data_IF_272628935500
#
_entry.id   IF_272628935500
#
_cell.length_a   1.000
_cell.length_b   1.000
_cell.length_c   1.000
_cell.angle_alpha   90.00
_cell.angle_beta   90.00
_cell.angle_gamma   90.00
#
_symmetry.space_group_name_H-M   'P 1'
#
loop_
_entity.id
_entity.type
_entity.pdbx_description
1 polymer ?
#
# COMPACT_ATOMS: atom_id res chain seq x y z
N UNK A 1 -75.41 20.58 -15.40
CA UNK A 1 -74.80 19.58 -15.50
C UNK A 1 -73.28 19.92 -15.60
N UNK A 2 -72.50 20.33 -15.05
CA UNK A 2 -71.19 19.40 -14.22
C UNK A 2 -70.28 19.05 -15.55
N UNK A 3 -69.29 19.13 -15.59
CA UNK A 3 -67.97 18.53 -15.45
C UNK A 3 -66.63 19.44 -15.70
N UNK A 4 -66.26 19.57 -14.46
CA UNK A 4 -65.14 19.71 -13.98
C UNK A 4 -63.68 18.75 -14.30
N UNK A 5 -62.87 19.07 -15.09
CA UNK A 5 -62.00 18.13 -15.03
C UNK A 5 -60.65 18.56 -14.01
N UNK A 6 -60.63 17.83 -13.62
CA UNK A 6 -59.39 17.81 -12.51
C UNK A 6 -58.20 17.07 -13.16
N UNK A 7 -57.05 18.35 -12.90
CA UNK A 7 -55.43 18.14 -13.56
C UNK A 7 -55.02 17.00 -12.27
N UNK A 8 -54.54 16.24 -12.41
CA UNK A 8 -54.20 14.90 -11.99
C UNK A 8 -53.13 15.85 -11.56
N UNK A 9 -52.64 16.04 -10.17
CA UNK A 9 -51.16 15.72 -9.54
C UNK A 9 -50.31 14.58 -9.16
N UNK A 10 -49.42 14.12 -9.78
CA UNK A 10 -49.15 13.06 -9.75
C UNK A 10 -47.74 12.97 -8.54
N UNK A 11 -48.37 12.81 -7.35
CA UNK A 11 -47.00 13.00 -6.46
C UNK A 11 -46.45 11.54 -6.43
N UNK A 12 -44.98 12.51 -7.02
CA UNK A 12 -43.89 11.50 -6.77
C UNK A 12 -43.53 11.00 -5.19
N UNK A 13 -43.92 9.89 -4.53
CA UNK A 13 -43.71 9.39 -2.96
C UNK A 13 -41.93 9.84 -2.72
N UNK A 14 -42.08 10.50 -1.93
CA UNK A 14 -40.86 10.71 -1.45
C UNK A 14 -41.02 9.61 -0.17
N UNK A 15 -40.25 8.98 -0.35
CA UNK A 15 -39.81 7.98 0.81
C UNK A 15 -38.96 8.41 2.22
N UNK A 16 -40.35 8.73 2.78
CA UNK A 16 -39.92 8.88 4.54
C UNK A 16 -38.71 8.10 4.78
N UNK A 17 -37.64 8.67 4.77
CA UNK A 17 -36.61 8.16 5.41
C UNK A 17 -36.57 9.23 6.83
N UNK A 18 -36.17 8.36 8.22
CA UNK A 18 -36.31 9.39 9.26
C UNK A 18 -35.80 10.38 9.29
N UNK A 19 -36.06 11.71 10.05
CA UNK A 19 -36.02 12.71 10.14
C UNK A 19 -34.40 12.96 10.83
N UNK A 20 -33.03 12.73 10.40
CA UNK A 20 -32.44 12.84 10.99
C UNK A 20 -32.22 14.06 11.60
N UNK A 21 -31.82 13.84 13.12
CA UNK A 21 -31.11 15.06 13.85
C UNK A 21 -30.65 16.56 13.09
N UNK A 22 -30.99 17.00 12.91
CA UNK A 22 -30.28 18.36 12.36
C UNK A 22 -29.81 19.56 13.37
N UNK A 23 -28.60 19.83 13.18
CA UNK A 23 -27.83 21.00 14.20
C UNK A 23 -27.03 22.10 13.24
N UNK A 24 -27.92 22.96 13.17
CA UNK A 24 -27.34 24.96 12.18
C UNK A 24 -27.53 24.33 10.89
N UNK A 25 -28.51 23.65 10.70
CA UNK A 25 -29.81 23.33 9.03
C UNK A 25 -28.74 21.85 8.53
N UNK A 26 -27.53 21.40 9.11
CA UNK A 26 -27.02 20.19 8.43
C UNK A 26 -27.28 19.40 9.39
N UNK A 27 -27.29 17.69 8.53
CA UNK A 27 -27.52 16.64 9.00
C UNK A 27 -26.42 16.39 10.28
N UNK A 28 -27.07 15.42 11.12
CA UNK A 28 -26.32 15.01 12.44
C UNK A 28 -26.24 13.79 12.97
N UNK A 29 -24.95 12.84 13.04
CA UNK A 29 -24.78 11.66 13.47
C UNK A 29 -23.99 11.74 15.00
N UNK A 30 -24.18 10.78 15.75
CA UNK A 30 -23.69 10.80 16.83
C UNK A 30 -22.13 9.77 17.14
N UNK A 31 -21.65 10.01 18.13
CA UNK A 31 -20.72 8.95 18.51
C UNK A 31 -19.70 8.95 19.93
N UNK A 32 -19.60 8.36 20.57
CA UNK A 32 -19.43 7.86 21.77
C UNK A 32 -17.51 8.56 21.84
N UNK A 33 -17.29 7.93 20.47
CA UNK A 33 -15.30 8.19 20.47
C UNK A 33 -15.31 8.69 19.38
N UNK A 34 -13.94 9.94 19.64
CA UNK A 34 -13.62 10.70 17.80
C UNK A 34 -12.79 9.87 17.18
N UNK A 35 -13.43 8.59 16.65
CA UNK A 35 -13.10 7.69 15.69
C UNK A 35 -13.96 7.31 14.56
N UNK A 36 -14.00 7.36 13.47
CA UNK A 36 -14.92 6.67 12.57
C UNK A 36 -13.80 5.94 11.31
N UNK A 37 -15.62 5.03 10.69
CA UNK A 37 -14.90 4.44 9.53
C UNK A 37 -15.51 4.83 8.80
N UNK A 38 -15.17 4.57 7.23
CA UNK A 38 -15.63 4.95 5.85
C UNK A 38 -15.87 3.99 5.12
N UNK A 39 -16.39 4.04 4.37
CA UNK A 39 -16.93 3.10 2.84
C UNK A 39 -16.95 4.01 1.72
N UNK A 40 -16.13 3.66 0.75
CA UNK A 40 -16.34 3.51 -1.03
C UNK A 40 -17.00 2.86 -1.73
N UNK A 41 -17.89 2.48 -2.13
CA UNK A 41 -18.56 1.15 -3.27
C UNK A 41 -18.58 0.27 -2.28
N UNK A 42 -17.64 -0.96 -1.75
CA UNK A 42 -18.34 -1.58 -0.89
C UNK A 42 -17.16 -1.92 -0.18
N UNK A 43 -15.69 -1.12 -0.05
CA UNK A 43 -14.76 -1.23 0.63
C UNK A 43 -14.78 -0.12 1.73
N UNK A 44 -14.96 -1.08 3.06
CA UNK A 44 -14.20 -0.56 4.22
C UNK A 44 -12.93 0.44 4.64
N UNK A 45 -13.14 1.31 4.81
CA UNK A 45 -11.68 2.09 5.78
C UNK A 45 -12.18 1.97 6.99
N UNK A 46 -11.32 1.07 8.18
CA UNK A 46 -11.57 1.27 9.42
C UNK A 46 -10.18 2.26 10.67
N UNK A 47 -11.01 2.30 11.34
CA UNK A 47 -10.08 3.02 12.00
C UNK A 47 -9.31 4.45 11.93
N UNK A 48 -9.23 4.35 10.58
CA UNK A 48 -8.49 5.64 9.80
C UNK A 48 -8.46 7.27 9.98
N UNK A 49 -10.43 7.55 10.44
CA UNK A 49 -10.77 8.75 10.81
C UNK A 49 -10.38 8.95 12.22
N UNK A 50 -9.67 9.97 12.27
CA UNK A 50 -10.07 10.76 13.62
C UNK A 50 -11.05 11.98 13.62
N UNK A 51 -11.86 11.70 14.14
CA UNK A 51 -12.89 13.05 14.44
C UNK A 51 -12.36 14.68 15.14
N UNK A 52 -11.94 15.65 14.50
CA UNK A 52 -11.56 16.16 14.43
C UNK A 52 -12.66 17.86 15.23
N UNK A 53 -12.81 17.82 16.24
CA UNK A 53 -13.98 19.36 16.38
C UNK A 53 -13.47 20.51 16.28
N UNK A 54 -12.09 20.61 16.96
CA UNK A 54 -11.12 21.32 16.23
C UNK A 54 -11.18 21.92 15.38
N UNK A 55 -11.34 21.22 13.83
CA UNK A 55 -11.05 21.32 12.66
C UNK A 55 -12.27 21.40 12.22
N UNK A 56 -12.46 22.84 11.60
CA UNK A 56 -14.00 23.51 10.62
C UNK A 56 -13.82 24.35 9.82
N UNK A 57 -13.95 23.30 8.33
CA UNK A 57 -14.66 22.01 8.29
C UNK A 57 -13.15 20.53 8.39
N UNK A 58 -13.94 19.35 9.12
CA UNK A 58 -12.79 18.70 9.47
C UNK A 58 -12.97 18.05 7.86
N UNK A 59 -11.75 17.77 7.18
CA UNK A 59 -12.05 17.44 5.56
C UNK A 59 -11.12 15.99 5.66
N UNK A 60 -12.35 15.22 5.23
CA UNK A 60 -12.08 13.67 4.59
C UNK A 60 -12.23 13.59 3.02
N UNK A 61 -10.92 13.76 2.52
CA UNK A 61 -10.85 13.71 1.10
C UNK A 61 -10.81 12.25 0.66
N UNK A 62 -11.58 12.10 -0.23
CA UNK A 62 -12.11 10.63 -0.84
C UNK A 62 -12.26 10.15 -2.61
N UNK A 63 -11.02 9.39 -2.58
CA UNK A 63 -10.67 9.49 -4.53
C UNK A 63 -12.02 8.26 -4.59
N UNK A 64 -13.02 8.62 -5.53
CA UNK A 64 -13.91 7.82 -5.98
C UNK A 64 -13.32 6.84 -7.50
N UNK A 65 -13.41 6.01 -7.84
CA UNK A 65 -12.88 4.91 -9.07
C UNK A 65 -13.87 5.08 -9.72
N UNK A 66 -15.10 5.45 -9.68
CA UNK A 66 -16.44 5.51 -10.56
C UNK A 66 -17.12 6.71 -10.75
N UNK A 67 -17.42 7.16 -11.81
CA UNK A 67 -18.56 8.05 -11.64
C UNK A 67 -19.34 8.85 -11.26
N UNK A 68 -19.77 7.61 -10.11
CA UNK A 68 -20.88 7.78 -9.02
C UNK A 68 -20.46 6.86 -7.94
N UNK A 69 -20.22 7.12 -6.93
CA UNK A 69 -20.47 5.74 -5.85
C UNK A 69 -21.20 6.06 -4.16
N UNK A 70 -21.45 5.00 -3.38
CA UNK A 70 -21.80 5.42 -2.45
C UNK A 70 -21.28 5.31 -1.17
N UNK A 71 -20.93 7.12 -0.60
CA UNK A 71 -19.73 7.00 0.63
C UNK A 71 -20.71 6.87 2.17
N UNK A 72 -20.26 6.24 2.97
CA UNK A 72 -21.07 6.11 3.88
C UNK A 72 -19.89 6.37 5.26
N UNK A 73 -20.19 7.29 5.88
CA UNK A 73 -19.17 7.57 7.50
C UNK A 73 -20.30 7.30 8.59
N UNK A 74 -19.26 6.20 9.00
CA UNK A 74 -19.77 5.36 10.08
C UNK A 74 -18.89 5.49 11.41
N UNK A 75 -19.21 6.15 12.39
CA UNK A 75 -19.13 6.10 14.15
C UNK A 75 -19.43 4.59 14.59
N UNK A 76 -19.26 4.83 15.52
CA UNK A 76 -19.62 3.56 16.83
C UNK A 76 -21.09 3.54 17.14
N UNK A 77 -21.90 4.74 16.56
CA UNK A 77 -23.29 4.75 17.37
C UNK A 77 -24.17 4.93 16.21
N UNK A 78 -23.46 5.70 14.88
CA UNK A 78 -24.56 5.94 14.19
C UNK A 78 -23.64 6.51 12.68
N UNK A 79 -24.55 6.33 11.43
CA UNK A 79 -23.95 6.26 9.98
C UNK A 79 -24.54 7.24 9.58
N UNK A 80 -24.16 8.05 8.41
CA UNK A 80 -24.58 8.67 7.38
C UNK A 80 -24.26 8.40 5.52
N UNK A 81 -25.13 8.44 4.63
CA UNK A 81 -24.50 7.84 3.53
C UNK A 81 -24.76 8.54 2.54
N UNK A 82 -23.90 9.13 1.57
CA UNK A 82 -24.47 10.06 0.56
C UNK A 82 -23.92 9.16 -0.90
N UNK A 83 -24.33 9.56 -2.20
CA UNK A 83 -24.00 8.43 -3.35
C UNK A 83 -23.44 9.92 -4.21
N UNK A 84 -22.08 10.20 -4.32
CA UNK A 84 -21.64 11.50 -4.91
C UNK A 84 -20.87 11.13 -6.06
N UNK A 85 -20.05 11.96 -6.42
CA UNK A 85 -19.72 12.07 -7.92
C UNK A 85 -18.51 13.25 -7.69
N UNK A 86 -17.07 12.56 -8.21
CA UNK A 86 -16.04 13.34 -8.51
C UNK A 86 -16.01 15.13 -8.61
N UNK A 87 -15.40 15.64 -7.34
CA UNK A 87 -15.49 17.43 -7.44
C UNK A 87 -16.92 17.72 -6.66
N UNK A 88 -17.75 16.79 -6.01
CA UNK A 88 -18.98 16.66 -4.99
C UNK A 88 -18.43 16.93 -3.69
N UNK A 89 -18.57 17.50 -2.99
CA UNK A 89 -18.76 17.83 -1.22
C UNK A 89 -19.92 17.92 -0.46
N UNK A 90 -19.84 17.02 0.94
CA UNK A 90 -21.52 17.09 1.47
C UNK A 90 -20.58 17.43 2.75
N UNK A 91 -21.35 18.07 3.79
CA UNK A 91 -21.25 18.49 5.13
C UNK A 91 -22.60 17.67 6.12
N UNK A 92 -21.80 17.25 7.41
CA UNK A 92 -22.39 17.07 8.46
C UNK A 92 -21.99 16.88 9.54
N UNK A 93 -22.61 16.93 10.81
CA UNK A 93 -22.14 17.27 12.07
C UNK A 93 -21.95 16.05 12.70
N UNK A 94 -20.82 15.54 13.22
CA UNK A 94 -20.70 14.37 14.25
C UNK A 94 -20.72 15.42 15.57
N UNK A 95 -21.90 14.93 16.40
CA UNK A 95 -22.26 15.16 17.78
C UNK A 95 -21.23 14.15 18.96
N UNK A 96 -20.44 14.58 19.42
CA UNK A 96 -19.63 13.30 20.69
C UNK A 96 -20.21 13.61 21.42
N UNK A 97 -20.00 13.03 22.58
CA UNK A 97 -20.58 12.63 23.93
C UNK A 97 -20.02 13.86 25.21
N UNK A 98 -19.05 14.66 25.04
CA UNK A 98 -18.15 15.54 25.65
C UNK A 98 -19.12 16.79 25.20
N UNK A 99 -20.52 16.91 23.80
CA UNK A 99 -21.17 17.67 23.77
C UNK A 99 -20.46 18.59 22.43
N UNK A 100 -19.78 18.33 22.28
CA UNK A 100 -19.11 18.98 21.12
C UNK A 100 -19.25 18.46 19.92
N UNK A 101 -19.64 19.33 18.74
CA UNK A 101 -19.49 19.19 17.31
C UNK A 101 -18.59 19.41 16.65
N UNK A 102 -18.82 18.21 15.51
CA UNK A 102 -17.02 18.40 15.01
C UNK A 102 -18.27 18.69 13.44
N UNK A 103 -17.78 19.93 12.66
CA UNK A 103 -18.32 19.65 11.21
C UNK A 103 -17.16 19.36 10.42
N UNK A 104 -17.87 17.79 9.80
CA UNK A 104 -17.40 17.33 9.05
C UNK A 104 -17.73 17.26 7.29
N UNK A 105 -16.74 17.32 6.28
CA UNK A 105 -16.53 17.45 4.91
C UNK A 105 -16.14 16.10 4.25
N UNK A 106 -16.92 15.56 3.52
CA UNK A 106 -16.57 14.56 2.96
C UNK A 106 -16.49 15.17 1.36
N UNK A 107 -15.06 15.19 1.01
CA UNK A 107 -15.20 15.89 -0.13
C UNK A 107 -14.20 15.11 -1.21
N UNK A 108 -15.07 14.56 -2.68
CA UNK A 108 -15.05 13.58 -3.47
C UNK A 108 -13.81 14.10 -4.77
N UNK A 109 -12.41 13.15 -4.78
CA UNK A 109 -11.96 13.84 -6.08
C UNK A 109 -12.46 12.42 -7.13
N UNK A 110 -11.75 12.58 -8.25
CA UNK A 110 -11.59 11.34 -9.25
C UNK A 110 -10.54 10.99 -8.64
N UNK A 111 -10.28 9.32 -8.46
CA UNK A 111 -9.01 8.90 -8.09
C UNK A 111 -8.09 9.06 -9.54
N UNK A 112 -6.97 10.01 -9.23
CA UNK A 112 -6.19 9.61 -10.55
C UNK A 112 -4.86 9.74 -10.46
N UNK A 113 -3.95 8.24 -11.27
CA UNK A 113 -2.72 8.27 -11.04
C UNK A 113 -2.08 8.56 -12.28
N UNK A 114 -0.67 9.75 -12.36
CA UNK A 114 -0.49 9.76 -13.64
C UNK A 114 0.42 8.70 -13.94
N UNK A 115 1.04 7.81 -15.26
CA UNK A 115 1.82 7.33 -15.22
C UNK A 115 2.67 8.55 -15.78
N UNK A 116 3.81 7.59 -15.01
CA UNK A 116 5.09 8.25 -14.76
C UNK A 116 6.38 7.07 -15.68
N UNK A 117 7.17 8.31 -16.67
CA UNK A 117 8.19 8.18 -17.17
C UNK A 117 9.19 7.58 -17.17
N UNK A 118 10.43 6.61 -17.08
CA UNK A 118 11.35 6.65 -16.98
C UNK A 118 12.20 6.60 -18.08
N UNK A 119 14.05 6.16 -18.36
CA UNK A 119 14.49 6.18 -19.26
C UNK A 119 14.44 4.55 -19.75
N UNK A 120 14.11 4.56 -21.03
CA UNK A 120 14.61 2.76 -21.95
C UNK A 120 15.80 2.99 -22.42
N UNK A 121 15.03 1.39 -22.50
CA UNK A 121 16.21 0.75 -23.71
C UNK A 121 17.58 0.96 -23.94
N UNK A 122 18.29 2.33 -23.55
CA UNK A 122 19.54 3.09 -23.50
C UNK A 122 20.24 1.33 -22.85
N UNK A 123 21.71 1.12 -23.06
CA UNK A 123 22.21 -0.11 -22.30
C UNK A 123 23.29 0.81 -21.52
N UNK A 124 22.61 1.50 -19.50
CA UNK A 124 23.59 1.62 -18.99
C UNK A 124 24.55 0.71 -18.51
N UNK A 125 26.00 1.53 -18.50
CA UNK A 125 26.67 0.30 -17.56
C UNK A 125 26.06 -0.44 -16.47
N UNK A 126 25.95 -1.58 -16.11
CA UNK A 126 25.11 -2.38 -15.29
C UNK A 126 26.05 -1.84 -14.04
N UNK A 127 24.89 -1.77 -12.82
CA UNK A 127 25.56 -1.71 -11.79
C UNK A 127 25.67 -2.91 -11.16
N UNK A 128 26.93 -3.74 -10.17
CA UNK A 128 27.12 -4.63 -10.02
C UNK A 128 26.17 -5.16 -8.61
N UNK A 129 24.78 -5.42 -8.76
CA UNK A 129 24.34 -6.21 -7.78
C UNK A 129 24.65 -7.30 -7.40
N UNK A 130 24.96 -8.12 -5.96
CA UNK A 130 24.96 -8.85 -5.54
C UNK A 130 24.14 -9.69 -4.58
N UNK A 131 23.78 -10.72 -4.75
CA UNK A 131 22.77 -11.75 -4.53
C UNK A 131 23.78 -13.04 -3.76
N UNK A 132 22.57 -14.00 -3.44
CA UNK A 132 22.78 -14.98 -2.70
C UNK A 132 23.71 -15.94 -4.13
N UNK A 133 24.62 -16.89 -3.76
CA UNK A 133 25.31 -17.80 -4.34
C UNK A 133 25.03 -19.25 -4.20
N UNK A 134 24.03 -19.65 -4.94
CA UNK A 134 23.86 -21.06 -4.73
C UNK A 134 22.96 -21.23 -3.93
N UNK A 135 22.68 -22.29 -2.81
CA UNK A 135 21.53 -22.89 -1.78
C UNK A 135 22.47 -23.10 -0.30
N UNK A 136 23.68 -22.76 -0.27
CA UNK A 136 24.53 -23.64 0.56
C UNK A 136 24.54 -22.28 1.50
N UNK A 137 23.60 -21.11 1.60
CA UNK A 137 23.98 -20.03 2.86
C UNK A 137 23.30 -21.09 4.60
N UNK A 138 23.70 -21.04 5.12
CA UNK A 138 23.79 -21.48 6.48
C UNK A 138 22.23 -20.66 7.17
N UNK A 139 22.88 -19.62 7.13
CA UNK A 139 21.70 -18.80 7.77
C UNK A 139 19.93 -18.86 7.12
N UNK A 140 20.01 -18.94 5.85
CA UNK A 140 18.85 -19.32 4.98
C UNK A 140 18.31 -20.46 5.37
N UNK A 141 18.93 -21.81 5.34
CA UNK A 141 18.90 -22.51 5.82
C UNK A 141 18.55 -22.91 7.19
N UNK A 142 19.16 -22.34 8.29
CA UNK A 142 18.33 -22.29 9.62
C UNK A 142 16.58 -21.71 9.46
N UNK A 143 16.48 -20.45 8.76
CA UNK A 143 15.52 -19.83 8.98
C UNK A 143 14.50 -21.00 8.70
N UNK A 144 14.74 -21.54 7.02
CA UNK A 144 13.67 -22.37 6.28
C UNK A 144 13.23 -23.83 7.03
N UNK A 145 14.18 -24.23 7.94
CA UNK A 145 14.10 -25.12 8.63
C UNK A 145 13.60 -25.23 10.40
N UNK A 146 13.59 -23.65 10.94
CA UNK A 146 13.20 -23.55 12.28
C UNK A 146 11.91 -23.28 12.02
N UNK A 147 11.53 -22.39 10.86
CA UNK A 147 9.87 -22.25 10.55
C UNK A 147 9.36 -23.10 9.87
N UNK A 148 9.79 -24.41 9.03
CA UNK A 148 8.78 -25.33 9.13
C UNK A 148 8.41 -24.77 7.32
N UNK A 149 9.02 -24.11 6.69
CA UNK A 149 8.70 -22.98 5.30
C UNK A 149 8.20 -24.29 4.05
N UNK A 150 8.76 -25.26 4.26
CA UNK A 150 8.44 -26.56 3.45
C UNK A 150 7.49 -26.71 3.32
N UNK A 151 6.51 -26.90 4.67
CA UNK A 151 5.14 -27.48 5.04
C UNK A 151 4.26 -25.97 4.14
N UNK A 152 4.39 -25.09 4.24
CA UNK A 152 4.06 -23.87 3.89
C UNK A 152 3.75 -23.79 2.22
N UNK A 153 5.13 -24.01 1.47
CA UNK A 153 5.01 -24.21 0.21
C UNK A 153 4.76 -25.38 -0.64
N UNK A 154 3.95 -26.49 0.29
CA UNK A 154 3.98 -27.70 0.20
C UNK A 154 2.45 -27.51 -1.29
N UNK A 155 2.79 -28.56 -2.30
CA UNK A 155 2.34 -28.47 -3.43
C UNK A 155 1.88 -26.92 -4.26
N UNK A 156 2.63 -26.31 -4.10
CA UNK A 156 2.95 -25.16 -5.05
C UNK A 156 3.29 -25.67 -6.25
N UNK A 157 2.81 -25.51 -7.23
CA UNK A 157 3.03 -25.83 -8.87
C UNK A 157 4.31 -24.89 -9.38
N UNK A 158 3.98 -23.97 -9.00
CA UNK A 158 5.43 -22.76 -9.64
C UNK A 158 5.98 -21.79 -8.50
N UNK A 159 7.04 -20.86 -9.21
CA UNK A 159 7.95 -19.72 -8.56
C UNK A 159 6.26 -18.75 -8.00
N UNK A 160 5.27 -18.58 -9.10
CA UNK A 160 4.40 -17.51 -8.30
C UNK A 160 3.58 -18.34 -7.32
N UNK A 161 2.86 -19.62 -7.31
CA UNK A 161 2.28 -19.76 -6.28
C UNK A 161 3.43 -19.97 -5.21
N UNK A 162 4.64 -20.04 -5.16
CA UNK A 162 5.44 -20.59 -3.83
C UNK A 162 5.62 -19.41 -3.16
N UNK A 163 5.94 -18.07 -4.34
CA UNK A 163 5.62 -16.95 -3.48
C UNK A 163 4.72 -16.54 -3.06
N UNK A 164 3.66 -16.19 -3.07
CA UNK A 164 2.15 -16.43 -2.60
C UNK A 164 2.24 -16.82 -1.56
N UNK A 165 2.02 -17.90 -1.44
CA UNK A 165 2.24 -18.67 -0.08
C UNK A 165 2.91 -18.51 0.98
N UNK A 166 4.69 -18.77 0.37
CA UNK A 166 5.37 -17.82 1.65
C UNK A 166 4.73 -16.28 1.95
N UNK A 167 4.77 -15.82 0.95
CA UNK A 167 4.18 -13.79 1.51
C UNK A 167 2.53 -14.07 2.71
N UNK A 168 1.92 -14.98 2.16
CA UNK A 168 0.54 -15.55 3.28
C UNK A 168 1.62 -15.72 4.65
N UNK A 169 2.29 -16.49 4.94
CA UNK A 169 2.33 -17.33 5.84
C UNK A 169 3.00 -16.33 6.62
N UNK A 170 4.16 -15.15 6.19
CA UNK A 170 4.74 -13.92 6.73
C UNK A 170 3.37 -12.79 7.13
N UNK A 171 2.38 -13.00 6.15
CA UNK A 171 1.18 -11.87 6.74
C UNK A 171 0.64 -11.79 7.88
N UNK A 172 1.08 -13.43 7.92
CA UNK A 172 0.31 -13.94 9.18
C UNK A 172 0.70 -13.81 10.60
N UNK A 173 1.90 -13.67 10.75
CA UNK A 173 2.89 -13.54 11.63
C UNK A 173 2.49 -12.73 12.92
N UNK A 174 1.99 -11.49 12.15
CA UNK A 174 1.95 -10.75 12.88
C UNK A 174 1.01 -9.15 12.57
N UNK A 175 0.04 -8.59 13.13
CA UNK A 175 -0.65 -7.21 12.68
C UNK A 175 0.50 -6.64 12.71
N UNK A 176 0.16 -5.58 12.09
CA UNK A 176 1.15 -3.99 11.30
C UNK A 176 0.91 -3.65 12.64
N UNK A 177 2.09 -2.93 13.13
CA UNK A 177 2.32 -1.92 13.91
C UNK A 177 3.64 -0.80 13.50
N UNK A 178 2.70 0.24 13.60
CA UNK A 178 3.68 1.20 12.46
C UNK A 178 4.78 1.91 13.53
N UNK A 179 5.08 1.92 14.73
CA UNK A 179 5.44 2.43 15.57
C UNK A 179 6.69 1.83 16.54
N UNK A 180 7.20 0.36 16.17
CA UNK A 180 7.95 -0.77 16.61
C UNK A 180 8.90 -1.08 15.82
N UNK A 181 10.35 -1.54 16.82
CA UNK A 181 10.96 -1.39 15.55
C UNK A 181 11.78 -2.94 16.50
N UNK A 182 12.24 -4.03 15.95
CA UNK A 182 12.72 -4.89 16.01
C UNK A 182 14.43 -4.96 16.74
N UNK A 183 15.12 -5.42 17.64
CA UNK A 183 16.43 -5.45 17.94
C UNK A 183 17.34 -5.44 17.03
N UNK A 184 16.91 -6.56 15.80
CA UNK A 184 17.98 -6.93 14.98
C UNK A 184 17.00 -6.95 13.88
N UNK A 185 17.67 -6.60 12.15
CA UNK A 185 17.23 -6.33 11.05
C UNK A 185 17.21 -7.21 10.31
N UNK A 186 16.88 -8.65 10.94
CA UNK A 186 16.53 -9.90 10.37
C UNK A 186 15.97 -10.51 10.70
N UNK A 187 15.56 -11.61 9.57
CA UNK A 187 14.37 -12.35 9.70
C UNK A 187 14.43 -13.57 10.97
N UNK A 188 15.21 -14.04 11.28
CA UNK A 188 15.43 -14.74 12.49
C UNK A 188 15.23 -14.50 13.79
N UNK A 189 15.67 -12.90 13.78
CA UNK A 189 15.55 -12.11 15.11
C UNK A 189 14.18 -11.57 15.01
N UNK A 190 13.69 -10.83 13.96
CA UNK A 190 12.29 -10.54 13.92
C UNK A 190 11.57 -11.24 14.32
N UNK A 191 11.56 -12.52 13.58
CA UNK A 191 9.78 -13.88 14.01
C UNK A 191 10.45 -14.48 15.19
N UNK A 192 11.69 -14.27 15.88
CA UNK A 192 11.70 -14.72 17.50
C UNK A 192 11.17 -13.77 18.31
N UNK A 193 11.37 -12.27 18.19
CA UNK A 193 10.24 -11.35 18.70
C UNK A 193 8.92 -11.32 19.03
N UNK A 194 8.77 -11.96 17.44
CA UNK A 194 7.49 -12.05 16.85
C UNK A 194 6.23 -12.66 17.63
N UNK A 195 7.20 -14.15 17.92
CA UNK A 195 6.86 -15.40 19.11
C UNK A 195 6.71 -14.67 20.38
N UNK A 196 7.24 -13.69 20.47
CA UNK A 196 7.05 -13.37 22.31
C UNK A 196 5.96 -12.39 22.37
N UNK A 197 4.97 -11.93 21.01
CA UNK A 197 4.32 -11.07 21.22
C UNK A 197 4.36 -9.58 20.59
N UNK A 198 5.97 -9.57 20.11
CA UNK A 198 6.03 -8.27 19.41
C UNK A 198 5.12 -7.74 17.88
N UNK A 199 5.29 -6.64 17.33
CA UNK A 199 4.47 -6.73 15.84
C UNK A 199 4.69 -5.22 15.38
N UNK A 200 5.22 -5.51 14.45
CA UNK A 200 6.13 -4.72 13.25
C UNK A 200 5.65 -3.93 12.61
N UNK A 201 6.53 -3.37 11.76
CA UNK A 201 5.86 -1.99 10.29
C UNK A 201 6.37 -2.75 9.08
N UNK A 202 5.80 -2.26 8.36
CA UNK A 202 6.26 -2.72 6.97
C UNK A 202 7.42 -2.96 6.43
N UNK A 203 8.75 -2.31 7.00
CA UNK A 203 10.32 -3.23 7.31
C UNK A 203 10.18 -4.44 7.12
N UNK A 204 9.79 -5.10 8.20
CA UNK A 204 10.12 -6.07 9.20
C UNK A 204 9.61 -7.15 8.35
N UNK A 205 8.18 -6.84 7.44
CA UNK A 205 7.34 -7.74 6.37
C UNK A 205 8.43 -7.84 5.31
N UNK A 206 9.02 -6.50 4.25
CA UNK A 206 9.93 -6.67 3.65
C UNK A 206 10.71 -7.65 3.62
N UNK A 207 11.75 -7.33 5.13
CA UNK A 207 12.46 -7.87 5.15
C UNK A 207 12.30 -9.56 5.33
N UNK A 208 11.98 -10.03 6.15
CA UNK A 208 11.13 -11.57 6.34
C UNK A 208 10.70 -11.97 5.36
N UNK A 209 10.11 -11.43 4.55
CA UNK A 209 9.21 -12.14 3.16
C UNK A 209 10.32 -12.43 2.09
N UNK A 210 11.72 -11.50 2.01
CA UNK A 210 12.78 -11.25 1.42
C UNK A 210 13.55 -12.40 1.33
N UNK A 211 13.80 -12.99 2.72
CA UNK A 211 14.17 -13.94 3.52
C UNK A 211 13.85 -15.34 3.10
N UNK A 212 12.70 -15.24 3.45
CA UNK A 212 11.69 -16.68 3.00
C UNK A 212 12.02 -16.97 1.82
N UNK A 213 12.09 -16.34 0.40
CA UNK A 213 11.90 -16.72 -0.72
C UNK A 213 13.70 -16.34 -1.19
N UNK A 214 14.34 -16.00 -0.71
CA UNK A 214 15.67 -16.20 -0.89
C UNK A 214 16.35 -17.53 -0.33
N UNK A 215 15.71 -18.45 0.97
CA UNK A 215 15.80 -19.53 1.07
C UNK A 215 15.22 -20.53 0.25
N UNK A 216 14.74 -20.20 -0.81
CA UNK A 216 14.09 -21.29 -2.01
C UNK A 216 14.90 -20.57 -3.36
N UNK A 217 15.60 -19.66 -3.33
CA UNK A 217 16.36 -19.76 -3.96
C UNK A 217 15.72 -18.60 -4.84
N UNK A 218 15.06 -18.12 -4.85
CA UNK A 218 14.05 -16.78 -5.96
C UNK A 218 15.13 -15.67 -5.08
N UNK A 219 15.74 -15.46 -5.93
CA UNK A 219 16.54 -14.09 -5.53
C UNK A 219 15.74 -12.73 -5.55
N UNK A 220 15.93 -12.40 -4.45
CA UNK A 220 14.70 -11.70 -3.50
C UNK A 220 15.54 -9.85 -3.39
N UNK A 221 14.89 -8.72 -3.12
CA UNK A 221 15.42 -8.24 -2.99
C UNK A 221 14.19 -6.83 -1.88
N UNK A 222 14.60 -6.61 -0.90
CA UNK A 222 13.80 -5.08 -0.51
C UNK A 222 13.61 -4.21 -1.16
N UNK A 223 12.89 -3.67 -1.37
CA UNK A 223 12.55 -2.83 -2.23
C UNK A 223 11.75 -1.52 -1.12
N UNK A 224 12.22 -0.12 -1.49
CA UNK A 224 11.56 0.84 -0.61
C UNK A 224 11.03 1.75 -1.31
N UNK A 225 10.04 2.21 -1.16
CA UNK A 225 8.84 2.84 -1.24
C UNK A 225 9.06 4.64 -1.14
N UNK A 226 8.73 5.04 -1.88
CA UNK A 226 8.97 6.86 -1.51
C UNK A 226 7.87 7.84 -2.33
N UNK A 227 7.09 8.49 -1.77
CA UNK A 227 6.41 9.47 -1.97
C UNK A 227 6.99 10.97 -3.01
N UNK A 228 6.16 11.36 -3.98
CA UNK A 228 6.68 12.91 -4.80
C UNK A 228 7.13 13.69 -3.65
N UNK A 229 6.40 13.83 -2.62
CA UNK A 229 6.96 14.63 -1.52
C UNK A 229 8.07 14.63 -0.27
N UNK A 230 8.63 13.47 -1.00
CA UNK A 230 9.36 12.59 0.25
C UNK A 230 10.30 14.08 1.30
N UNK A 231 10.16 15.06 0.73
CA UNK A 231 11.48 15.76 1.09
C UNK A 231 10.88 16.72 2.26
N UNK A 232 9.39 16.82 2.09
CA UNK A 232 8.52 17.78 2.94
C UNK A 232 7.64 16.98 3.97
N UNK A 233 7.35 16.05 3.54
CA UNK A 233 6.49 14.77 4.65
C UNK A 233 6.91 14.36 5.45
N UNK A 234 6.59 14.92 6.88
CA UNK A 234 7.00 14.95 8.29
C UNK A 234 7.21 13.03 8.36
N UNK A 235 6.14 13.01 8.13
CA UNK A 235 5.66 11.45 8.81
C UNK A 235 5.45 10.34 7.48
N UNK A 236 5.42 9.30 7.21
CA UNK A 236 4.87 8.43 6.29
C UNK A 236 5.03 8.34 4.99
N UNK A 237 5.99 8.94 4.68
CA UNK A 237 6.48 9.55 2.94
C UNK A 237 7.12 8.06 2.70
N UNK A 238 7.24 7.04 2.87
CA UNK A 238 7.76 5.80 2.61
C UNK A 238 6.91 4.40 3.37
N UNK A 239 7.33 3.23 2.58
CA UNK A 239 6.40 2.25 2.75
C UNK A 239 7.69 1.12 1.89
N UNK A 240 7.87 0.06 2.68
CA UNK A 240 8.79 -1.03 2.70
C UNK A 240 8.12 -2.33 2.00
N UNK A 241 8.41 -2.83 0.97
CA UNK A 241 7.88 -4.14 0.17
C UNK A 241 9.41 -5.22 -0.04
N UNK A 242 8.78 -5.36 -1.01
CA UNK A 242 10.03 -6.13 -1.76
C UNK A 242 9.51 -6.47 -3.25
N UNK A 243 10.55 -7.03 -3.96
CA UNK A 243 10.70 -7.25 -5.24
C UNK A 243 10.96 -9.01 -5.45
N UNK A 244 10.68 -10.18 -6.05
CA UNK A 244 11.52 -11.02 -6.23
C UNK A 244 11.85 -11.76 -7.39
N UNK A 245 12.97 -12.10 -8.04
CA UNK A 245 12.86 -12.28 -9.86
C UNK A 245 12.15 -13.95 -9.28
N UNK A 246 11.06 -14.06 -10.32
CA UNK A 246 10.65 -15.23 -11.09
C UNK A 246 11.22 -15.49 -11.58
N UNK A 247 11.64 -17.04 -12.29
CA UNK A 247 12.60 -17.60 -13.18
C UNK A 247 11.92 -17.78 -14.34
N UNK A 248 10.83 -18.36 -13.75
CA UNK A 248 10.05 -19.32 -14.73
C UNK A 248 9.50 -17.88 -16.32
N UNK A 249 8.80 -16.69 -15.32
CA UNK A 249 8.56 -15.62 -16.12
C UNK A 249 9.59 -15.10 -16.20
N UNK A 250 11.06 -14.77 -16.76
CA UNK A 250 11.99 -13.90 -16.44
C UNK A 250 12.35 -12.41 -16.35
N UNK A 251 11.37 -12.30 -15.25
CA UNK A 251 11.39 -10.94 -14.62
C UNK A 251 11.14 -10.61 -13.07
N UNK A 252 11.22 -9.42 -12.88
CA UNK A 252 11.24 -9.12 -10.94
C UNK A 252 9.95 -8.81 -10.94
N UNK A 253 9.08 -9.07 -9.94
CA UNK A 253 7.64 -9.33 -9.58
C UNK A 253 7.33 -8.68 -8.07
N UNK A 254 6.64 -7.81 -8.07
CA UNK A 254 6.35 -6.62 -6.98
C UNK A 254 5.43 -8.15 -5.59
N UNK A 255 5.96 -8.13 -4.23
CA UNK A 255 5.32 -8.38 -3.74
C UNK A 255 5.33 -6.95 -2.41
N UNK A 256 3.85 -7.60 -1.47
CA UNK A 256 3.76 -6.52 -0.18
C UNK A 256 3.32 -7.46 0.75
N UNK A 257 4.22 -7.77 1.70
CA UNK A 257 3.88 -8.85 2.64
C UNK A 257 3.29 -8.00 3.59
N UNK A 258 3.12 -6.75 4.28
CA UNK A 258 2.22 -6.57 4.61
C UNK A 258 0.24 -6.27 4.29
N UNK A 259 0.10 -6.17 3.48
CA UNK A 259 -0.50 -6.50 2.97
C UNK A 259 -1.27 -7.68 1.77
N UNK A 260 -0.36 -8.92 1.91
CA UNK A 260 -0.38 -9.88 1.32
C UNK A 260 -1.09 -10.08 0.07
N UNK A 261 -0.04 -9.06 -0.96
CA UNK A 261 -0.30 -8.89 -2.08
C UNK A 261 0.50 -9.10 -3.04
N UNK A 262 0.19 -9.77 -4.09
CA UNK A 262 1.18 -9.24 -5.75
C UNK A 262 0.19 -9.22 -6.93
N UNK A 263 0.52 -8.13 -7.26
CA UNK A 263 -0.10 -7.32 -8.38
C UNK A 263 -0.40 -7.60 -9.62
N UNK A 264 -1.06 -7.91 -10.40
CA UNK A 264 -1.14 -8.94 -11.66
C UNK A 264 -1.90 -7.99 -12.83
N UNK A 265 -1.85 -7.90 -13.83
CA UNK A 265 -2.43 -7.60 -15.13
C UNK A 265 -1.94 -8.99 -16.11
N UNK A 266 -3.77 -9.01 -16.32
CA UNK A 266 -3.87 -10.42 -17.33
C UNK A 266 -2.99 -11.41 -16.96
N UNK A 267 -2.72 -12.10 -16.34
CA UNK A 267 -2.11 -13.22 -15.78
C UNK A 267 -0.96 -13.09 -15.34
N UNK A 268 -0.25 -11.77 -15.63
CA UNK A 268 1.07 -11.64 -15.53
C UNK A 268 1.45 -10.72 -14.41
N UNK A 269 1.90 -11.42 -13.53
CA UNK A 269 2.61 -10.85 -12.06
C UNK A 269 3.99 -9.29 -12.63
N UNK A 270 3.50 -8.25 -12.13
CA UNK A 270 4.06 -7.27 -12.07
C UNK A 270 5.09 -6.49 -10.85
N UNK A 271 6.68 -6.06 -11.65
CA UNK A 271 6.70 -5.24 -10.77
C UNK A 271 6.71 -3.74 -10.98
N UNK A 272 7.16 -2.81 -9.44
CA UNK A 272 6.45 -1.81 -9.16
C UNK A 272 6.70 -0.65 -10.20
N UNK A 273 7.35 -0.58 -10.89
CA UNK A 273 6.91 0.36 -12.26
C UNK A 273 5.65 -0.12 -12.94
N UNK A 274 5.94 -1.63 -13.54
CA UNK A 274 4.48 -1.67 -14.15
C UNK A 274 3.39 -1.35 -13.27
N UNK A 275 3.02 -1.91 -12.00
CA UNK A 275 2.11 -1.84 -11.20
C UNK A 275 1.63 -0.45 -11.32
N UNK A 276 2.46 0.47 -11.48
CA UNK A 276 2.10 1.78 -11.59
C UNK A 276 2.17 2.43 -12.59
N UNK A 277 2.12 1.98 -13.86
CA UNK A 277 1.66 1.69 -14.93
C UNK A 277 -0.04 1.50 -15.26
N UNK A 278 0.41 0.43 -14.68
CA UNK A 278 -1.05 -0.36 -14.85
C UNK A 278 -2.19 0.27 -14.03
N UNK A 279 -2.12 0.77 -12.46
CA UNK A 279 -2.90 1.55 -11.84
C UNK A 279 -3.64 3.04 -12.61
N UNK A 280 -2.11 3.46 -13.85
CA UNK A 280 -2.62 4.98 -14.16
C UNK A 280 -3.66 4.78 -15.96
N UNK A 281 -3.31 2.81 -16.45
CA UNK A 281 -3.63 3.12 -17.59
C UNK A 281 -4.75 1.93 -17.84
N UNK A 282 -4.60 0.93 -17.13
CA UNK A 282 -5.07 -0.54 -16.96
C UNK A 282 -6.02 -1.08 -15.83
N UNK A 283 -6.17 0.26 -14.56
CA UNK A 283 -6.74 -0.28 -13.60
C UNK A 283 -7.98 -1.44 -13.66
N UNK A 284 -8.93 -1.07 -14.63
CA UNK A 284 -10.13 -1.98 -14.73
C UNK A 284 -9.54 -3.37 -14.66
N UNK A 285 -8.42 -3.78 -15.76
CA UNK A 285 -7.93 -5.46 -15.72
C UNK A 285 -7.13 -5.39 -14.94
N UNK A 286 -6.05 -4.91 -13.68
CA UNK A 286 -5.49 -5.06 -12.88
C UNK A 286 -6.04 -6.15 -11.93
N UNK A 287 -5.49 -6.81 -11.68
CA UNK A 287 -5.67 -7.89 -10.76
C UNK A 287 -5.10 -7.40 -9.36
N UNK A 288 -5.55 -7.76 -7.85
CA UNK A 288 -4.71 -7.76 -6.97
C UNK A 288 -5.03 -8.93 -6.12
N UNK A 289 -4.04 -10.19 -6.58
CA UNK A 289 -3.69 -11.36 -6.43
C UNK A 289 -2.96 -11.51 -4.61
N UNK A 290 -4.12 -12.22 -3.95
CA UNK A 290 -3.86 -12.31 -2.38
C UNK A 290 -4.35 -13.35 -1.94
N UNK A 291 -4.10 -14.60 -0.64
CA UNK A 291 -4.82 -15.25 0.13
C UNK A 291 -5.46 -14.57 1.22
N UNK A 292 -5.36 -13.67 1.70
CA UNK A 292 -5.91 -12.80 2.46
C UNK A 292 -7.20 -12.30 2.06
N UNK A 293 -7.10 -11.79 0.77
CA UNK A 293 -8.91 -11.46 0.21
C UNK A 293 -8.54 -9.80 0.14
N UNK A 294 -7.46 -9.74 0.09
CA UNK A 294 -6.75 -7.52 0.26
C UNK A 294 -8.00 -7.57 -1.09
N UNK A 295 -8.41 -5.80 -0.53
CA UNK A 295 -8.82 -5.25 -1.72
C UNK A 295 -8.46 -4.78 -2.50
N UNK A 296 -8.80 -4.98 -3.92
CA UNK A 296 -8.36 -3.79 -4.60
C UNK A 296 -8.32 -2.42 -5.00
N UNK A 297 -9.31 -1.92 -4.40
CA UNK A 297 -9.80 -0.22 -4.38
C UNK A 297 -9.18 0.21 -3.52
N UNK A 298 -8.94 -0.44 -2.40
CA UNK A 298 -7.95 -0.05 -0.96
C UNK A 298 -6.80 -0.47 -1.03
N UNK A 299 -6.20 -1.31 -1.39
CA UNK A 299 -4.71 -1.21 -1.70
C UNK A 299 -4.16 -0.23 -2.91
N UNK A 300 -4.56 -0.13 -3.75
CA UNK A 300 -4.54 0.66 -5.34
C UNK A 300 -4.94 2.13 -4.12
N UNK A 301 -5.21 2.65 -3.96
CA UNK A 301 -5.74 4.00 -3.33
C UNK A 301 -4.60 4.20 -2.04
N UNK A 302 -4.14 3.18 -1.18
CA UNK A 302 -3.20 3.45 -0.72
C UNK A 302 -1.87 3.54 -0.79
N UNK A 303 -1.67 2.25 -2.00
CA UNK A 303 0.01 2.24 -2.36
C UNK A 303 0.29 3.30 -3.62
N UNK A 304 -0.76 3.54 -4.28
CA UNK A 304 -0.36 4.62 -5.52
C UNK A 304 0.62 6.18 -5.63
N UNK A 305 0.86 6.43 -4.64
CA UNK A 305 1.59 7.46 -4.01
C UNK A 305 2.61 7.17 -3.42
N UNK A 306 3.19 5.70 -3.69
CA UNK A 306 4.50 5.73 -2.99
C UNK A 306 5.60 5.22 -4.24
N UNK A 307 4.21 4.79 -5.04
CA UNK A 307 5.23 4.03 -6.43
C UNK A 307 6.00 5.36 -7.16
N UNK A 308 6.53 5.86 -7.05
CA UNK A 308 6.96 7.03 -7.46
C UNK A 308 8.50 7.07 -7.13
N UNK A 309 9.48 7.00 -6.50
CA UNK A 309 11.03 6.63 -5.87
C UNK A 309 11.05 5.46 -5.89
N UNK A 310 11.87 4.28 -6.11
CA UNK A 310 11.77 3.31 -5.76
C UNK A 310 13.32 3.23 -5.47
N UNK A 311 14.10 2.27 -4.12
CA UNK A 311 15.01 2.05 -4.20
C UNK A 311 15.33 0.86 -3.57
N UNK A 312 16.68 0.45 -3.79
CA UNK A 312 17.54 -1.41 -4.03
C UNK A 312 18.67 -0.99 -3.46
N UNK A 313 18.97 -2.18 -2.62
CA UNK A 313 20.26 -2.38 -2.09
C UNK A 313 21.09 -2.75 -3.40
N UNK A 314 22.44 -2.17 -3.48
CA UNK A 314 23.26 -2.73 -4.21
C UNK A 314 24.39 -4.90 -3.62
N UNK A 315 23.99 -4.82 -2.33
CA UNK A 315 24.23 -6.36 -1.79
C UNK A 315 22.62 -6.85 -1.06
N UNK A 316 22.10 -7.27 -1.89
CA UNK A 316 20.99 -7.88 -1.18
C UNK A 316 21.21 -9.66 -1.25
N UNK A 317 22.30 -10.41 -0.54
CA UNK A 317 22.65 -11.45 0.26
C UNK A 317 22.00 -11.60 1.37
N UNK A 318 22.32 -12.52 2.03
CA UNK A 318 21.44 -12.62 4.01
C UNK A 318 22.47 -13.44 4.49
N UNK A 319 22.39 -12.87 5.87
CA UNK A 319 23.55 -13.45 6.88
C UNK A 319 23.62 -12.05 7.66
N UNK A 320 24.32 -12.74 8.95
CA UNK A 320 24.48 -11.63 10.14
C UNK A 320 26.21 -11.54 9.58
N UNK A 321 26.29 -10.05 10.09
CA UNK A 321 27.80 -9.90 10.10
C UNK A 321 28.87 -9.76 8.73
N UNK A 322 27.84 -9.76 7.68
CA UNK A 322 28.39 -9.84 6.23
C UNK A 322 28.47 -8.14 6.10
N UNK A 323 29.76 -7.93 5.48
CA UNK A 323 30.43 -7.01 4.69
C UNK A 323 29.32 -6.58 3.51
N UNK A 324 28.79 -6.15 3.75
CA UNK A 324 27.90 -5.18 2.50
C UNK A 324 28.61 -4.56 1.82
N UNK A 325 28.16 -4.99 0.26
CA UNK A 325 29.06 -4.16 -1.19
C UNK A 325 28.66 -2.93 -1.21
N UNK A 326 29.06 -2.16 -1.60
CA UNK A 326 28.92 -0.86 -2.25
C UNK A 326 28.92 0.20 -3.49
N UNK A 327 28.46 0.98 -4.28
CA UNK A 327 29.26 1.06 -5.78
C UNK A 327 28.96 2.42 -4.98
N UNK A 328 30.35 3.42 -5.82
CA UNK A 328 31.04 4.55 -5.18
C UNK A 328 30.79 5.18 -3.68
N UNK A 329 31.22 4.07 -2.88
CA UNK A 329 30.24 4.85 -1.42
C UNK A 329 29.12 4.70 -1.18
N UNK A 330 27.97 4.17 -1.54
CA UNK A 330 26.95 4.07 -1.93
C UNK A 330 26.11 2.38 -1.69
N UNK A 331 25.24 2.53 -0.64
CA UNK A 331 24.47 1.42 -0.59
C UNK A 331 23.04 0.38 -1.42
N UNK A 332 22.84 1.60 -1.95
CA UNK A 332 21.33 1.83 -2.79
C UNK A 332 21.53 2.25 -4.32
N UNK A 333 20.65 1.70 -4.96
CA UNK A 333 20.55 2.17 -6.22
C UNK A 333 19.07 3.06 -6.32
N UNK A 334 18.23 4.51 -6.31
CA UNK A 334 17.23 4.42 -6.17
C UNK A 334 17.21 4.99 -8.13
N UNK A 335 15.59 3.94 -8.23
CA UNK A 335 15.26 4.73 -9.20
C UNK A 335 14.10 5.85 -9.06
N UNK A 336 14.57 7.03 -9.88
CA UNK A 336 13.75 8.56 -9.96
C UNK A 336 13.31 8.85 -11.49
N UNK A 337 12.09 8.95 -11.53
CA UNK A 337 11.24 9.14 -12.62
C UNK A 337 11.53 10.52 -13.41
N UNK A 338 11.54 10.28 -14.65
CA UNK A 338 11.83 11.43 -15.88
C UNK A 338 11.47 12.73 -15.54
N UNK A 339 12.50 13.76 -15.43
CA UNK A 339 12.35 14.99 -15.22
C UNK A 339 11.91 15.24 -13.73
N UNK A 340 11.81 14.78 -12.95
CA UNK A 340 11.79 14.62 -10.95
C UNK A 340 13.19 14.93 -10.57
N UNK A 341 12.99 15.75 -9.29
CA UNK A 341 14.25 15.87 -8.43
C UNK A 341 14.47 14.39 -8.29
N UNK A 342 16.18 14.42 -8.10
CA UNK A 342 16.43 13.12 -7.09
C UNK A 342 16.82 13.84 -5.75
N UNK A 343 15.85 13.21 -4.92
CA UNK A 343 15.82 13.06 -3.37
C UNK A 343 16.77 13.41 -2.34
N UNK A 344 17.08 14.67 -1.75
CA UNK A 344 18.20 14.41 -1.07
C UNK A 344 17.95 14.33 0.73
N UNK A 345 16.62 14.45 1.03
CA UNK A 345 16.05 14.48 2.60
C UNK A 345 15.06 13.45 1.97
N UNK A 346 15.23 12.56 3.25
CA UNK A 346 13.48 11.86 3.81
C UNK A 346 13.45 12.26 4.97
N UNK A 347 11.35 12.34 4.37
CA UNK A 347 10.98 13.10 5.94
C UNK A 347 11.30 14.29 6.69
N UNK A 348 11.74 15.30 5.43
CA UNK A 348 12.49 16.49 6.48
C UNK A 348 14.04 16.73 6.93
N UNK A 349 14.10 14.98 7.65
CA UNK A 349 14.85 15.12 8.59
C UNK A 349 16.40 14.11 8.22
N UNK A 350 16.08 13.12 7.78
CA UNK A 350 17.08 12.32 7.49
C UNK A 350 17.34 12.18 5.82
N UNK A 351 19.23 12.43 5.58
CA UNK A 351 19.84 12.54 4.47
C UNK A 351 19.87 11.25 3.39
N UNK A 352 19.87 11.71 2.54
CA UNK A 352 19.41 10.52 1.52
C UNK A 352 21.15 10.07 0.94
N UNK A 353 22.08 10.49 1.70
CA UNK A 353 23.79 10.32 1.15
C UNK A 353 23.87 8.86 0.57
N UNK A 354 22.80 7.70 0.94
CA UNK A 354 23.29 6.21 0.92
C UNK A 354 22.70 5.96 -0.69
N UNK A 355 22.64 6.36 -1.51
CA UNK A 355 21.64 6.27 -3.07
C UNK A 355 22.93 6.65 -4.24
N UNK A 356 22.72 5.97 -5.15
CA UNK A 356 22.79 6.60 -6.48
C UNK A 356 22.09 6.46 -7.14
N UNK A 357 21.35 7.85 -7.78
CA UNK A 357 20.37 7.77 -8.64
C UNK A 357 20.32 7.47 -9.99
N UNK A 358 19.39 6.90 -10.72
CA UNK A 358 19.20 6.39 -11.84
C UNK A 358 17.88 6.13 -12.35
N UNK A 359 17.73 6.77 -14.04
CA UNK A 359 16.25 7.07 -14.46
C UNK A 359 16.40 5.70 -15.40
N UNK A 360 16.59 4.50 -15.30
CA UNK A 360 16.90 3.85 -16.40
C UNK A 360 16.02 3.05 -15.66
N UNK A 361 14.85 2.34 -16.67
CA UNK A 361 14.81 0.67 -16.10
C UNK A 361 15.75 -0.85 -16.60
N UNK A 362 16.52 -0.50 -17.44
CA UNK A 362 17.14 -1.74 -17.19
C UNK A 362 18.13 -1.44 -16.39
N UNK A 363 18.69 -0.84 -15.79
CA UNK A 363 19.89 -0.74 -14.81
C UNK A 363 19.03 -1.20 -13.71
N UNK A 364 17.99 -0.69 -13.45
CA UNK A 364 17.37 -0.77 -11.97
C UNK A 364 16.63 -2.54 -11.73
N UNK A 365 16.10 -3.03 -12.91
CA UNK A 365 15.50 -4.37 -13.56
C UNK A 365 16.58 -5.35 -13.80
N UNK A 366 17.53 -4.86 -14.21
CA UNK A 366 18.62 -6.00 -14.45
C UNK A 366 18.42 -7.16 -13.51
N UNK A 367 18.45 -8.41 -14.51
CA UNK A 367 18.47 -9.63 -14.46
C UNK A 367 19.42 -10.10 -13.32
N UNK A 368 18.96 -10.63 -12.17
CA UNK A 368 20.25 -11.24 -11.18
C UNK A 368 21.07 -12.27 -12.02
N UNK A 369 22.47 -11.90 -11.31
CA UNK A 369 23.23 -12.95 -11.79
C UNK A 369 23.49 -14.07 -10.56
#
# INVERSE_FOLDING_TARGET
>A
MKTLLLAGLLLSGTTAFAQSSTYQGLPVIKAHAAQADYRLGREWVRGNWRIAPEASPDVLTLPLHAAKEAVVFRTDQDSIRYTLRPGEMQRFYVHLDDGRYALTELRTTAFAAEPLRFDGARPAAPFAFRYEAGRDNAYLAQLRQQYHLDAVVQGAKNDTERALRLLHWVHQQWNHNGSNEPTKNDALSILEEVKQGKQFRCVEYGIVATSCLNAYGLKSRVLGLKTKDVETTDSGAGHVLLETWLPDQQKWVLLDGQWDVMPVLRGKPLNAVEFQQAIARNCKDLEIRSLSGTSKMGYVTWIAPYLYYLDVKFDNREGLGLERGNVNGKSSLMLVPAGAKEPTVFQVRYPINYCVYTRSLAAFYAKPE
#
